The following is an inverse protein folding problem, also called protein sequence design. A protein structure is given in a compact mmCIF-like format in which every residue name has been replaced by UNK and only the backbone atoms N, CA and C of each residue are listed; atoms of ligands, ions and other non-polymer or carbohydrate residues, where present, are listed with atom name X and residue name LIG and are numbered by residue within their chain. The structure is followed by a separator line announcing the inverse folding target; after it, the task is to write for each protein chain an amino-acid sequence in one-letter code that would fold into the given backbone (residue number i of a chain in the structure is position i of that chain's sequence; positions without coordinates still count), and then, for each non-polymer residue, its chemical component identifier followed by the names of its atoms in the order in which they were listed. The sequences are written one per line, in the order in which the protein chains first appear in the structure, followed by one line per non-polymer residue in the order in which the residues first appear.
data_IF_510448209677
#
_entry.id   IF_510448209677
#
_cell.length_a   1.000
_cell.length_b   1.000
_cell.length_c   1.000
_cell.angle_alpha   90.00
_cell.angle_beta   90.00
_cell.angle_gamma   90.00
#
_symmetry.space_group_name_H-M   'P 1'
#
loop_
_entity.id
_entity.type
_entity.pdbx_description
1 polymer ?
#
# COMPACT_ATOMS: atom_id res chain seq x y z
N UNK A 1 -11.11 0.68 14.74
CA UNK A 1 -11.95 -0.12 13.84
C UNK A 1 -11.62 -1.53 14.05
N UNK A 2 -12.33 -2.76 13.34
CA UNK A 2 -12.46 -3.85 13.54
C UNK A 2 -11.35 -4.79 11.95
N UNK A 3 -10.62 -5.17 12.10
CA UNK A 3 -9.67 -5.79 11.26
C UNK A 3 -10.36 -5.96 9.98
N UNK A 4 -11.12 -6.62 10.18
CA UNK A 4 -12.01 -7.00 8.91
C UNK A 4 -12.73 -5.81 7.93
N UNK A 5 -13.05 -4.52 8.65
CA UNK A 5 -13.55 -3.57 8.20
C UNK A 5 -12.37 -2.56 7.52
N UNK A 6 -11.59 -2.55 8.31
CA UNK A 6 -10.03 -2.07 7.81
C UNK A 6 -9.06 -2.80 6.75
N UNK A 7 -9.34 -4.37 6.74
CA UNK A 7 -9.01 -5.11 5.36
C UNK A 7 -9.91 -4.75 3.83
N UNK A 8 -11.14 -4.74 4.31
CA UNK A 8 -12.41 -4.20 3.41
C UNK A 8 -11.52 -2.82 2.97
N UNK A 9 -11.26 -2.07 4.06
CA UNK A 9 -11.06 -0.56 3.07
C UNK A 9 -9.78 -0.49 2.43
N UNK A 10 -8.98 -1.45 2.83
CA UNK A 10 -7.31 -1.23 2.27
C UNK A 10 -7.20 -2.12 0.98
N UNK A 11 -8.33 -2.75 0.77
CA UNK A 11 -8.82 -3.60 -0.97
C UNK A 11 -9.46 -2.42 -1.75
N UNK A 12 -10.28 -1.14 -0.83
CA UNK A 12 -11.07 -0.90 -1.82
C UNK A 12 -10.04 0.01 -2.21
N UNK A 13 -8.82 0.62 -1.54
CA UNK A 13 -7.80 2.03 -1.43
C UNK A 13 -7.16 0.87 -2.66
N UNK A 14 -6.47 -0.17 -2.44
CA UNK A 14 -5.45 -0.41 -3.20
C UNK A 14 -6.14 -1.14 -5.07
N UNK A 15 -7.40 -1.00 -5.01
CA UNK A 15 -8.67 -0.97 -5.88
C UNK A 15 -8.03 0.67 -6.99
N UNK A 16 -8.60 1.77 -6.15
CA UNK A 16 -8.18 2.72 -6.99
C UNK A 16 -7.01 3.68 -6.87
N UNK A 17 -5.80 2.73 -6.09
CA UNK A 17 -4.48 2.21 -6.64
C UNK A 17 -3.99 2.08 -8.09
N UNK A 18 -4.69 0.47 -8.20
CA UNK A 18 -4.31 0.11 -9.34
C UNK A 18 -4.57 0.84 -10.41
N UNK A 19 -5.82 1.86 -10.10
CA UNK A 19 -6.20 2.28 -11.41
C UNK A 19 -5.68 4.14 -11.76
N UNK A 20 -5.34 4.35 -10.57
CA UNK A 20 -4.11 5.35 -10.68
C UNK A 20 -2.81 5.44 -10.54
N UNK A 21 -2.34 4.05 -10.64
CA UNK A 21 -0.62 3.25 -11.15
C UNK A 21 -0.77 3.64 -12.57
N UNK A 22 -2.34 2.82 -13.04
CA UNK A 22 -2.42 2.72 -15.00
C UNK A 22 -2.36 4.30 -15.40
N UNK A 23 -2.91 5.03 -14.84
CA UNK A 23 -3.27 6.69 -14.73
C UNK A 23 -1.68 7.59 -14.97
N UNK A 24 -1.17 6.87 -13.84
CA UNK A 24 0.33 7.48 -13.84
C UNK A 24 1.34 6.55 -14.88
N UNK A 25 1.54 5.73 -15.42
CA UNK A 25 1.57 5.31 -16.97
C UNK A 25 1.52 6.08 -17.71
N UNK A 26 -0.03 6.19 -17.89
CA UNK A 26 -0.57 6.62 -19.54
C UNK A 26 0.01 8.13 -19.67
N UNK A 27 0.24 8.70 -18.36
CA UNK A 27 0.86 10.33 -18.50
C UNK A 27 1.96 10.51 -18.76
N UNK A 28 2.83 9.24 -18.35
CA UNK A 28 4.24 9.78 -18.68
C UNK A 28 4.25 10.27 -20.17
N UNK A 29 5.62 10.90 -20.26
CA UNK A 29 6.22 11.31 -21.39
C UNK A 29 6.34 10.13 -22.24
N UNK A 30 6.65 8.82 -22.36
CA UNK A 30 6.96 7.93 -22.89
C UNK A 30 5.26 7.67 -23.80
N UNK A 31 4.39 7.76 -23.46
CA UNK A 31 2.81 7.71 -24.12
C UNK A 31 2.27 8.66 -24.61
N UNK A 32 3.43 9.80 -24.47
CA UNK A 32 2.82 10.88 -25.59
C UNK A 32 3.21 11.37 -27.04
N UNK A 33 1.62 10.93 -27.81
CA UNK A 33 1.84 10.83 -29.07
C UNK A 33 2.54 9.63 -29.76
N UNK A 34 1.31 8.51 -30.00
CA UNK A 34 1.63 7.45 -30.85
C UNK A 34 1.77 8.06 -32.12
N UNK A 35 2.74 7.69 -33.16
CA UNK A 35 2.92 8.68 -34.32
C UNK A 35 2.27 7.16 -35.56
N UNK A 36 0.92 6.47 -34.90
CA UNK A 36 0.83 5.59 -35.52
C UNK A 36 -0.32 4.10 -35.19
N UNK A 37 -1.18 3.86 -35.57
CA UNK A 37 -1.71 2.80 -35.18
C UNK A 37 -1.10 1.50 -34.65
N UNK A 38 0.08 1.65 -34.81
CA UNK A 38 0.70 -0.02 -34.55
C UNK A 38 1.88 0.49 -33.15
N UNK A 39 2.08 1.83 -32.90
CA UNK A 39 2.59 2.68 -31.68
C UNK A 39 1.56 2.51 -30.35
N UNK A 40 0.43 2.76 -30.79
CA UNK A 40 -0.89 3.38 -30.27
C UNK A 40 -1.69 2.12 -29.58
N UNK A 41 -1.62 0.58 -30.35
CA UNK A 41 -2.19 -0.77 -29.56
C UNK A 41 -0.86 -1.55 -29.28
N UNK A 42 0.48 -1.10 -29.20
CA UNK A 42 1.87 -1.37 -28.75
C UNK A 42 1.41 -0.81 -27.11
N UNK A 43 1.22 0.96 -27.13
CA UNK A 43 0.82 1.29 -25.95
C UNK A 43 -0.02 0.77 -25.14
N UNK A 44 -1.28 0.50 -25.91
CA UNK A 44 -2.58 0.18 -25.23
C UNK A 44 -2.10 -1.37 -24.57
N UNK A 45 -1.25 -2.18 -24.96
CA UNK A 45 -0.89 -3.49 -24.38
C UNK A 45 -0.10 -3.36 -23.26
N UNK A 46 0.94 -2.35 -23.23
CA UNK A 46 1.55 -1.66 -22.02
C UNK A 46 1.22 -1.66 -20.72
N UNK A 47 0.08 -0.84 -20.90
CA UNK A 47 -0.65 -0.10 -20.42
C UNK A 47 -1.53 -1.30 -19.59
N UNK A 48 -1.97 -1.95 -20.65
CA UNK A 48 -2.64 -3.22 -19.86
C UNK A 48 -2.09 -4.12 -19.16
N UNK A 49 -0.86 -4.38 -19.44
CA UNK A 49 -0.14 -5.39 -18.99
C UNK A 49 0.11 -4.58 -17.63
N UNK A 50 0.54 -3.47 -17.40
CA UNK A 50 1.00 -2.45 -16.37
C UNK A 50 0.16 -2.94 -15.25
N UNK A 51 -1.59 -2.80 -15.69
CA UNK A 51 -2.13 -3.23 -14.69
C UNK A 51 -3.03 -4.00 -14.22
N UNK A 52 -2.85 -5.36 -14.69
CA UNK A 52 -2.70 -6.54 -14.17
C UNK A 52 -1.59 -6.68 -13.80
N UNK A 53 -0.37 -6.20 -13.90
CA UNK A 53 0.73 -6.67 -13.22
C UNK A 53 0.31 -6.29 -11.22
N UNK A 54 0.32 -4.67 -11.66
CA UNK A 54 -0.55 -3.62 -10.10
C UNK A 54 -1.42 -4.70 -9.70
N UNK A 55 -2.12 -5.27 -10.29
CA UNK A 55 -3.68 -5.42 -9.27
C UNK A 55 -2.72 -7.35 -8.89
N UNK A 56 -2.11 -7.75 -9.28
CA UNK A 56 -1.40 -9.41 -9.04
C UNK A 56 -0.80 -8.45 -8.30
N UNK A 57 -0.21 -8.34 -7.85
CA UNK A 57 0.80 -8.08 -6.67
C UNK A 57 -0.67 -7.31 -5.39
N UNK A 58 -1.12 -6.46 -6.12
CA UNK A 58 -2.03 -5.55 -5.00
C UNK A 58 -2.70 -7.19 -3.92
N UNK A 59 -3.24 -7.98 -4.90
CA UNK A 59 -3.71 -9.19 -4.29
C UNK A 59 -2.77 -9.84 -3.73
N UNK A 60 -1.76 -10.22 -3.99
CA UNK A 60 -1.02 -10.81 -3.41
C UNK A 60 -0.55 -10.56 -1.74
N UNK A 61 -0.29 -9.34 -1.91
CA UNK A 61 -0.06 -8.60 -0.36
C UNK A 61 -1.14 -8.48 0.42
N UNK A 62 -2.61 -8.35 -0.19
CA UNK A 62 -3.82 -8.67 0.01
C UNK A 62 -4.28 -9.49 0.76
N UNK A 63 -3.88 -10.78 0.16
CA UNK A 63 -3.82 -12.64 0.38
C UNK A 63 -2.89 -13.05 1.84
N UNK A 64 -2.03 -12.28 1.73
CA UNK A 64 -1.19 -12.11 2.62
C UNK A 64 -1.31 -12.01 4.14
N UNK A 65 -1.79 -10.46 4.07
CA UNK A 65 -2.17 -9.67 4.89
C UNK A 65 -3.32 -10.72 5.63
N UNK A 66 -4.45 -11.11 4.63
CA UNK A 66 -5.42 -11.65 5.58
C UNK A 66 -5.11 -13.24 6.04
N UNK A 67 -4.12 -13.58 5.53
CA UNK A 67 -3.91 -15.07 5.83
C UNK A 67 -2.98 -15.17 7.77
N UNK A 68 -2.07 -13.83 7.26
CA UNK A 68 -1.49 -14.04 9.10
C UNK A 68 -2.07 -13.01 9.61
N UNK A 69 -2.56 -12.10 9.10
CA UNK A 69 -3.36 -11.30 10.38
C UNK A 69 -5.10 -11.51 10.45
N UNK A 70 -5.84 -11.55 9.60
CA UNK A 70 -7.16 -11.67 9.74
C UNK A 70 -7.96 -12.18 9.81
N UNK A 71 -7.28 -13.40 9.52
CA UNK A 71 -8.19 -14.84 9.59
C UNK A 71 -7.79 -15.44 11.17
N UNK A 72 -6.71 -14.90 11.55
CA UNK A 72 -6.05 -15.53 13.53
C UNK A 72 -6.86 -14.50 14.39
N UNK A 73 -7.20 -12.95 14.05
CA UNK A 73 -7.27 -12.49 15.20
C UNK A 73 -8.74 -11.14 14.61
N UNK A 74 -9.70 -11.81 13.87
CA UNK A 74 -10.96 -11.07 12.79
C UNK A 74 -11.19 -9.33 14.09
N UNK A 75 -11.50 -9.80 14.86
CA UNK A 75 -11.92 -8.79 16.40
C UNK A 75 -11.16 -7.83 16.48
N UNK A 76 -9.89 -8.32 16.21
CA UNK A 76 -9.13 -7.12 17.32
C UNK A 76 -9.11 -5.60 16.65
N UNK A 77 -9.26 -4.55 17.60
CA UNK A 77 -8.74 -3.66 16.99
C UNK A 77 -7.75 -3.09 15.75
N UNK A 78 -7.99 -2.54 15.00
CA UNK A 78 -6.72 -1.52 14.23
C UNK A 78 -6.47 0.23 15.37
N UNK A 79 -5.89 0.40 15.63
CA UNK A 79 -5.57 1.86 15.86
C UNK A 79 -4.58 2.61 15.26
N UNK A 80 -4.97 3.68 14.56
CA UNK A 80 -4.48 4.77 13.77
C UNK A 80 -3.00 5.57 14.68
N UNK A 81 -3.18 5.29 15.84
CA UNK A 81 -2.10 5.77 16.88
C UNK A 81 -1.19 4.69 17.02
N UNK A 82 -0.51 3.61 16.20
CA UNK A 82 0.36 2.73 15.77
C UNK A 82 0.78 3.50 15.30
N UNK A 83 0.42 4.37 14.12
CA UNK A 83 1.47 5.57 13.14
C UNK A 83 2.80 6.31 14.04
N UNK A 84 1.94 6.51 15.52
CA UNK A 84 2.87 7.60 15.89
C UNK A 84 4.01 7.11 16.78
N UNK A 85 4.83 7.67 16.60
CA UNK A 85 6.23 7.61 17.21
C UNK A 85 5.76 7.01 18.97
N UNK A 86 6.30 5.83 19.26
CA UNK A 86 5.88 5.13 21.13
C UNK A 86 7.17 5.65 21.66
N UNK A 87 6.93 5.89 22.76
CA UNK A 87 8.50 5.88 23.88
C UNK A 87 9.02 4.51 23.97
N UNK A 88 8.10 3.87 24.21
CA UNK A 88 9.12 2.07 24.45
C UNK A 88 9.70 1.37 23.12
N UNK A 89 9.70 1.45 22.47
CA UNK A 89 9.83 0.64 21.11
C UNK A 89 10.82 1.62 20.10
N UNK A 90 12.37 1.62 19.95
CA UNK A 90 12.97 1.82 19.52
C UNK A 90 13.51 1.76 18.16
N UNK A 91 13.29 0.15 18.07
CA UNK A 91 13.25 -0.96 16.83
C UNK A 91 11.83 -0.15 16.01
N UNK A 92 10.77 0.01 16.63
CA UNK A 92 9.76 -0.17 16.14
C UNK A 92 9.33 1.23 15.44
N UNK A 93 9.71 2.50 15.94
CA UNK A 93 10.56 3.69 15.54
C UNK A 93 10.88 3.77 14.91
N UNK A 94 12.08 3.03 14.64
CA UNK A 94 13.39 3.22 13.41
C UNK A 94 12.29 2.18 12.21
N UNK A 95 11.24 1.82 12.21
CA UNK A 95 10.46 0.85 11.21
C UNK A 95 9.71 1.79 10.43
N UNK A 96 8.94 2.84 11.51
CA UNK A 96 8.09 4.62 11.61
C UNK A 96 8.71 5.20 10.62
N UNK A 97 10.06 5.25 11.35
CA UNK A 97 10.86 6.53 10.57
C UNK A 97 11.32 6.35 9.31
N UNK A 98 11.64 4.81 9.11
CA UNK A 98 12.00 4.40 7.47
C UNK A 98 10.92 4.52 6.99
N UNK A 99 9.86 4.08 6.69
CA UNK A 99 8.55 3.90 6.25
C UNK A 99 7.66 5.50 6.03
N UNK A 100 7.80 6.59 7.04
CA UNK A 100 7.66 8.41 6.50
C UNK A 100 8.73 8.25 5.53
N UNK A 101 9.81 8.07 5.24
CA UNK A 101 11.36 8.35 4.81
C UNK A 101 10.63 7.97 3.15
N UNK A 102 10.16 6.52 3.03
CA UNK A 102 10.43 5.87 1.57
C UNK A 102 8.63 6.43 1.58
N UNK A 103 7.56 6.58 2.11
CA UNK A 103 6.21 7.44 2.30
C UNK A 103 6.83 8.97 1.50
N UNK A 104 8.10 9.56 2.03
CA UNK A 104 7.83 10.97 1.53
C UNK A 104 8.92 10.91 0.13
N UNK A 105 10.07 10.19 0.10
CA UNK A 105 10.25 9.60 -0.99
C UNK A 105 9.41 9.09 -2.30
N UNK A 106 8.64 8.45 -2.70
CA UNK A 106 7.89 8.43 -3.13
C UNK A 106 6.75 9.06 -3.46
N UNK A 107 6.35 9.77 -2.64
CA UNK A 107 5.76 11.32 -2.79
C UNK A 107 6.77 12.25 -3.78
N UNK A 108 7.71 12.49 -3.56
CA UNK A 108 8.82 13.53 -4.29
C UNK A 108 9.08 12.93 -5.64
N UNK A 109 9.21 11.73 -5.62
CA UNK A 109 9.24 10.95 -6.88
C UNK A 109 7.81 11.74 -7.77
N UNK A 110 6.72 10.90 -6.90
CA UNK A 110 5.35 11.36 -7.79
C UNK A 110 5.55 13.17 -7.93
N UNK A 111 5.76 14.28 -7.23
CA UNK A 111 5.39 15.43 -7.62
C UNK A 111 6.61 15.91 -8.62
N UNK A 112 7.62 15.31 -9.10
CA UNK A 112 8.16 15.44 -10.00
C UNK A 112 7.57 15.46 -11.60
N UNK A 113 6.68 14.35 -11.78
CA UNK A 113 6.31 14.14 -12.60
C UNK A 113 4.40 14.77 -12.06
N UNK A 114 4.07 15.70 -13.44
CA UNK A 114 2.76 16.75 -13.02
C UNK A 114 1.60 15.70 -12.99
N UNK A 115 1.47 14.55 -12.28
CA UNK A 115 0.17 13.95 -12.63
C UNK A 115 -1.11 14.77 -11.83
N UNK A 116 -2.06 14.23 -12.26
CA UNK A 116 -3.32 15.06 -11.54
C UNK A 116 -3.41 14.95 -9.66
N UNK A 117 -3.92 16.20 -9.09
CA UNK A 117 -3.81 15.59 -7.52
C UNK A 117 -4.49 14.61 -6.98
N UNK A 118 -5.61 14.08 -7.36
CA UNK A 118 -5.79 12.50 -6.59
C UNK A 118 -4.63 11.48 -6.94
N UNK A 119 -4.21 11.22 -7.52
CA UNK A 119 -2.90 10.38 -7.78
C UNK A 119 -2.49 10.08 -6.72
N UNK A 120 -1.59 11.60 -5.78
CA UNK A 120 -1.18 11.69 -4.83
C UNK A 120 -1.82 11.04 -3.56
N UNK A 121 -3.00 11.85 -3.88
CA UNK A 121 -4.08 11.51 -2.57
C UNK A 121 -3.70 10.06 -2.19
N UNK A 122 -4.30 9.38 -3.59
CA UNK A 122 -4.32 7.99 -3.72
C UNK A 122 -3.57 7.30 -3.04
N UNK A 123 -2.47 7.30 -3.53
CA UNK A 123 -1.59 6.95 -3.30
C UNK A 123 -0.48 7.38 -1.87
N UNK A 124 -0.67 8.26 -1.33
CA UNK A 124 -0.29 8.69 0.10
C UNK A 124 -1.35 7.55 1.20
N UNK A 125 -2.41 7.40 0.91
CA UNK A 125 -3.68 6.72 1.75
C UNK A 125 -3.08 4.99 1.49
N UNK A 126 -2.86 4.50 0.31
CA UNK A 126 -2.22 3.38 -0.10
C UNK A 126 -1.10 3.06 0.45
N UNK A 127 0.10 3.76 0.90
CA UNK A 127 1.30 3.55 1.51
C UNK A 127 1.24 3.58 3.08
N UNK A 128 0.78 4.69 3.45
CA UNK A 128 0.44 4.75 4.99
C UNK A 128 -0.49 3.43 5.29
N UNK A 129 -1.86 3.17 4.83
CA UNK A 129 -1.99 2.11 5.15
C UNK A 129 -1.42 0.55 4.91
N UNK A 130 -0.20 0.34 4.28
CA UNK A 130 0.68 -0.65 4.08
C UNK A 130 1.56 -0.25 5.44
N UNK A 131 2.20 0.80 5.74
CA UNK A 131 2.84 1.17 7.09
C UNK A 131 1.99 0.54 7.76
N UNK A 132 0.77 0.69 8.16
CA UNK A 132 -0.53 0.74 9.42
C UNK A 132 -0.42 -0.94 9.41
N UNK A 133 -0.39 -1.58 8.27
CA UNK A 133 -0.87 -2.87 8.13
C UNK A 133 0.89 -3.45 8.88
N UNK A 134 1.21 -3.27 8.67
CA UNK A 134 3.18 -3.17 8.53
C UNK A 134 3.64 -3.43 10.47
N UNK A 135 3.10 -2.24 10.92
CA UNK A 135 3.37 -2.20 12.19
C UNK A 135 2.19 -2.91 13.01
N UNK A 136 1.00 -3.04 12.31
CA UNK A 136 -0.46 -3.62 13.33
C UNK A 136 0.64 -5.67 13.18
N UNK A 137 1.23 -6.34 12.28
CA UNK A 137 1.53 -7.19 12.16
C UNK A 137 3.48 -7.33 13.31
N UNK A 138 3.75 -6.53 13.65
CA UNK A 138 5.15 -6.52 13.89
C UNK A 138 4.24 -6.36 15.67
N UNK A 139 3.20 -5.90 16.01
CA UNK A 139 2.50 -5.84 17.43
C UNK A 139 2.34 -6.68 17.47
N UNK A 140 1.71 -8.08 16.67
CA UNK A 140 0.56 -9.33 16.95
C UNK A 140 1.72 -10.31 16.75
N UNK A 141 2.83 -10.00 16.19
CA UNK A 141 4.09 -11.02 16.71
C UNK A 141 4.62 -10.76 17.81
N UNK A 142 4.78 -9.68 18.37
CA UNK A 142 5.34 -9.41 19.56
C UNK A 142 4.82 -9.61 20.74
N UNK A 143 3.18 -9.32 20.70
CA UNK A 143 2.41 -9.97 21.83
C UNK A 143 2.34 -11.39 21.81
N UNK A 144 2.56 -12.33 20.91
CA UNK A 144 2.33 -13.74 20.71
C UNK A 144 3.34 -14.12 21.69
N UNK A 145 4.48 -13.32 21.48
CA UNK A 145 6.06 -13.81 22.35
C UNK A 145 5.97 -13.46 23.73
N UNK A 146 5.15 -12.84 23.92
CA UNK A 146 5.48 -12.35 25.64
C UNK A 146 3.87 -13.08 26.51
N UNK A 147 3.20 -13.72 25.50
CA UNK A 147 2.41 -14.82 26.25
C UNK A 147 3.18 -16.07 26.69
N UNK A 148 3.32 -16.33 27.90
CA UNK A 148 4.00 -17.41 28.22
C UNK A 148 2.54 -19.08 28.03
N UNK A 149 3.21 -19.85 27.46
CA UNK A 149 2.24 -21.32 27.44
C UNK A 149 1.72 -21.36 28.84
N UNK A 150 0.09 -21.26 28.56
CA UNK A 150 -0.45 -21.79 29.39
C UNK A 150 -0.50 -23.25 28.93
N UNK A 151 0.22 -24.10 29.47
CA UNK A 151 0.06 -25.86 29.73
C UNK A 151 -0.53 -25.68 30.82
#
# INVERSE_FOLDING_TARGET
MKKSSFFTLSLLIAAAYSYTALKMVMLSESFAVPDGADQASGLALVAAFVLILVIIVQSLIHMQLYFVSVMNEPQQGVFWQTLLLQKDGLLSNVIRLFGYAAILYFMWVSFETRYPFWTYIVSFFTYTLYLLWLLQLIKERTANKRQPLKL
#
